data_IF_720188378512
#
_entry.id   IF_720188378512
#
_cell.length_a   1.000
_cell.length_b   1.000
_cell.length_c   1.000
_cell.angle_alpha   90.00
_cell.angle_beta   90.00
_cell.angle_gamma   90.00
#
_symmetry.space_group_name_H-M   'P 1'
#
loop_
_entity.id
_entity.type
_entity.pdbx_description
1 polymer ?
#
# COMPACT_ATOMS: atom_id res chain seq x y z
N UNK A 1 -2.83 16.26 -17.51
CA UNK A 1 -3.14 15.87 -16.45
C UNK A 1 -3.45 17.30 -15.60
N UNK A 2 -4.34 17.36 -14.75
CA UNK A 2 -4.56 18.73 -13.48
C UNK A 2 -3.36 18.73 -12.31
N UNK A 3 -2.88 17.53 -12.11
CA UNK A 3 -1.76 17.63 -11.23
C UNK A 3 -0.08 17.74 -11.53
N UNK A 4 0.51 18.45 -10.64
CA UNK A 4 1.97 18.01 -10.84
C UNK A 4 3.16 17.13 -9.99
N UNK A 5 2.04 16.52 -8.71
CA UNK A 5 2.92 15.55 -7.77
C UNK A 5 1.90 14.52 -7.87
N UNK A 6 1.66 13.09 -7.46
CA UNK A 6 1.47 12.00 -7.35
C UNK A 6 2.40 11.69 -5.74
N UNK A 7 1.60 11.81 -4.76
CA UNK A 7 1.98 10.84 -3.65
C UNK A 7 1.55 9.98 -2.93
N UNK A 8 2.08 8.67 -2.43
CA UNK A 8 1.60 7.93 -1.80
C UNK A 8 2.05 7.93 -0.62
N UNK A 9 0.82 7.67 0.26
CA UNK A 9 0.83 8.04 1.95
C UNK A 9 1.05 7.21 2.79
N UNK A 10 0.84 6.24 2.33
CA UNK A 10 0.53 4.65 3.25
C UNK A 10 0.92 3.31 2.54
N UNK A 11 1.03 2.56 3.14
CA UNK A 11 0.92 1.09 2.82
C UNK A 11 2.12 0.56 2.64
N UNK A 12 2.15 -0.43 1.59
CA UNK A 12 3.49 -0.55 1.24
C UNK A 12 2.54 -2.10 -0.14
N UNK A 13 3.57 -2.89 -0.02
CA UNK A 13 3.67 -4.05 -1.60
C UNK A 13 2.56 -5.11 -1.03
N UNK A 14 1.45 -4.62 -0.10
CA UNK A 14 0.91 -5.65 0.58
C UNK A 14 -0.54 -5.84 -0.87
N UNK A 15 -0.61 -4.12 -1.60
CA UNK A 15 -1.75 -4.09 -2.42
C UNK A 15 -1.01 -4.05 -3.67
N UNK A 16 -1.86 -4.70 -5.21
CA UNK A 16 -0.96 -4.27 -6.61
C UNK A 16 -2.40 -3.82 -7.20
N UNK A 17 -1.94 -2.15 -8.03
CA UNK A 17 -2.79 -1.89 -8.61
C UNK A 17 -2.70 -1.71 -10.09
N UNK A 18 -3.36 -1.93 -11.23
CA UNK A 18 -3.49 -2.47 -12.16
C UNK A 18 -3.66 -1.13 -13.28
N UNK A 19 -2.67 -0.93 -13.89
CA UNK A 19 -2.62 0.19 -14.60
C UNK A 19 -3.07 0.00 -16.43
N UNK A 20 -3.26 0.41 -17.47
CA UNK A 20 -3.22 0.20 -18.59
C UNK A 20 -2.68 1.13 -19.18
N UNK A 21 -1.51 0.87 -20.18
CA UNK A 21 -0.82 2.44 -20.71
C UNK A 21 -0.76 1.89 -22.33
N UNK A 22 -1.20 2.30 -23.13
CA UNK A 22 -0.40 1.89 -24.46
C UNK A 22 -1.40 0.38 -24.75
N UNK A 23 -2.19 -0.38 -24.37
CA UNK A 23 -2.70 -1.36 -24.58
C UNK A 23 -1.96 -2.38 -23.27
N UNK A 24 -0.75 -1.84 -22.59
CA UNK A 24 -0.80 -3.24 -21.64
C UNK A 24 -0.80 -2.69 -20.52
N UNK A 25 -0.47 -3.93 -19.64
CA UNK A 25 -1.02 -4.12 -18.45
C UNK A 25 -0.18 -3.80 -17.54
N UNK A 26 0.37 -2.92 -16.53
CA UNK A 26 1.13 -3.12 -15.40
C UNK A 26 0.68 -3.17 -14.21
N UNK A 27 0.79 -3.64 -13.56
CA UNK A 27 0.75 -3.97 -12.03
C UNK A 27 2.01 -3.29 -10.98
N UNK A 28 1.40 -1.86 -10.48
CA UNK A 28 2.40 -1.39 -10.01
C UNK A 28 2.31 -1.30 -7.81
N UNK A 29 2.91 -1.51 -7.11
CA UNK A 29 2.51 -2.02 -5.62
C UNK A 29 2.78 -0.58 -4.71
N UNK A 30 4.02 -0.56 -5.03
CA UNK A 30 4.72 1.29 -4.12
C UNK A 30 4.81 2.03 -4.16
N UNK A 31 5.10 2.15 -6.25
CA UNK A 31 5.39 3.13 -7.05
C UNK A 31 3.66 3.73 -7.40
N UNK A 32 4.05 5.51 -6.93
CA UNK A 32 2.53 6.11 -7.52
C UNK A 32 2.35 6.04 -9.06
N UNK A 33 0.94 6.01 -9.60
CA UNK A 33 0.55 5.64 -10.66
C UNK A 33 0.42 6.79 -11.53
N UNK A 34 1.23 7.63 -11.25
CA UNK A 34 1.71 8.52 -12.15
C UNK A 34 2.84 8.90 -12.87
N UNK A 35 3.48 7.47 -12.58
CA UNK A 35 4.92 7.28 -12.80
C UNK A 35 5.22 7.65 -14.14
N UNK A 36 3.93 6.99 -15.37
CA UNK A 36 3.54 7.23 -16.59
C UNK A 36 3.91 8.20 -17.28
N UNK A 37 3.98 9.13 -16.44
CA UNK A 37 3.69 10.78 -16.85
C UNK A 37 5.22 11.64 -16.46
N UNK A 38 5.88 11.71 -17.73
CA UNK A 38 7.57 12.22 -17.21
C UNK A 38 7.54 13.44 -16.58
N UNK A 39 6.43 14.61 -16.54
CA UNK A 39 5.90 16.11 -16.15
C UNK A 39 5.66 15.88 -14.85
N UNK A 40 5.39 14.20 -14.09
CA UNK A 40 4.92 14.61 -13.43
C UNK A 40 6.20 14.52 -11.92
N UNK A 41 6.01 14.74 -11.08
CA UNK A 41 7.05 14.06 -9.74
C UNK A 41 6.36 13.07 -8.72
N UNK A 42 6.62 11.91 -8.73
CA UNK A 42 6.05 10.61 -8.03
C UNK A 42 6.45 10.52 -6.58
N UNK A 43 6.32 10.65 -5.42
CA UNK A 43 6.97 10.53 -4.60
C UNK A 43 5.92 9.47 -3.63
N UNK A 44 6.71 8.54 -3.16
CA UNK A 44 7.10 7.37 -1.93
C UNK A 44 6.80 8.10 -0.79
N UNK A 45 6.18 8.56 0.06
CA UNK A 45 5.80 9.19 1.57
C UNK A 45 6.82 8.55 2.91
N UNK A 46 6.50 9.49 3.36
CA UNK A 46 6.99 8.74 4.72
C UNK A 46 6.21 7.36 4.98
N UNK A 47 4.63 7.68 5.22
CA UNK A 47 3.59 6.70 5.73
C UNK A 47 3.94 5.40 5.41
N UNK A 48 4.75 5.30 3.90
CA UNK A 48 4.64 4.43 3.21
C UNK A 48 5.71 2.78 4.25
N UNK A 49 5.76 2.09 4.31
CA UNK A 49 6.71 0.72 4.08
C UNK A 49 7.45 0.04 3.12
N UNK A 50 8.35 0.24 2.89
CA UNK A 50 9.23 -0.09 1.41
C UNK A 50 9.76 -1.45 1.80
N UNK A 51 9.33 -2.12 0.71
CA UNK A 51 10.36 -3.76 0.26
C UNK A 51 11.35 -3.51 -0.59
N UNK A 52 12.43 -3.49 -0.52
CA UNK A 52 13.69 -3.16 -1.34
C UNK A 52 13.48 -3.79 -2.71
N UNK A 53 13.00 -5.40 -2.11
CA UNK A 53 13.49 -6.16 -3.54
C UNK A 53 12.32 -5.80 -4.45
N UNK A 54 11.41 -5.92 -3.84
CA UNK A 54 9.49 -5.41 -4.56
C UNK A 54 9.75 -4.24 -5.70
N UNK A 55 10.32 -2.98 -4.97
CA UNK A 55 10.66 -1.35 -4.94
C UNK A 55 11.45 -1.80 -6.30
N UNK A 56 12.38 -1.92 -6.34
CA UNK A 56 13.91 -2.76 -7.31
C UNK A 56 12.95 -3.33 -8.62
N UNK A 57 12.33 -4.47 -8.09
CA UNK A 57 11.61 -5.53 -9.40
C UNK A 57 10.42 -4.57 -10.09
N UNK A 58 9.59 -3.44 -9.76
CA UNK A 58 8.81 -2.50 -10.14
C UNK A 58 9.47 -2.11 -11.01
N UNK A 59 10.89 -0.94 -10.10
CA UNK A 59 11.38 -0.41 -11.23
C UNK A 59 12.12 -0.87 -12.68
N UNK A 60 12.39 -2.36 -12.16
CA UNK A 60 12.97 -2.78 -13.67
C UNK A 60 12.16 -2.89 -14.76
N UNK A 61 10.65 -3.93 -14.03
CA UNK A 61 9.94 -3.52 -15.41
C UNK A 61 9.18 -2.40 -15.83
N UNK A 62 9.51 -1.22 -15.22
CA UNK A 62 9.07 -0.12 -15.70
C UNK A 62 10.18 0.13 -16.90
N UNK A 63 11.61 0.23 -16.76
CA UNK A 63 12.33 0.24 -17.59
C UNK A 63 12.43 -0.11 -18.33
N UNK A 64 12.10 -1.82 -18.25
CA UNK A 64 11.94 -3.25 -19.84
C UNK A 64 10.97 -2.68 -20.65
N UNK A 65 9.78 -1.67 -20.29
CA UNK A 65 9.45 -1.12 -21.62
C UNK A 65 9.85 0.07 -21.66
N UNK A 66 10.96 0.92 -21.90
CA UNK A 66 11.53 2.14 -22.14
C UNK A 66 11.31 3.38 -20.95
N UNK A 67 10.52 3.09 -20.13
CA UNK A 67 10.13 3.87 -19.08
C UNK A 67 11.54 4.36 -18.05
N UNK A 68 11.98 5.74 -18.13
CA UNK A 68 12.91 6.29 -17.24
C UNK A 68 12.34 7.23 -16.31
N UNK A 69 12.42 6.58 -15.30
CA UNK A 69 11.51 6.86 -14.21
C UNK A 69 12.98 7.52 -12.83
N UNK A 70 14.19 7.41 -13.26
CA UNK A 70 14.70 7.93 -12.46
C UNK A 70 15.12 9.83 -12.09
N UNK A 71 14.24 10.42 -12.76
CA UNK A 71 14.52 11.30 -12.60
C UNK A 71 12.38 12.02 -12.45
N UNK A 72 11.96 11.17 -11.90
CA UNK A 72 10.42 11.64 -11.75
C UNK A 72 9.59 10.87 -10.32
N UNK A 73 11.15 9.84 -9.89
CA UNK A 73 10.73 9.13 -8.74
C UNK A 73 11.92 9.53 -7.52
N UNK A 74 10.46 9.99 -6.63
CA UNK A 74 11.32 10.53 -5.12
C UNK A 74 10.85 9.36 -3.93
N UNK A 75 12.03 9.70 -3.46
CA UNK A 75 11.49 8.40 -2.09
C UNK A 75 12.00 9.42 -1.16
N UNK A 76 10.77 9.33 0.06
CA UNK A 76 11.09 9.86 1.45
C UNK A 76 12.07 9.12 2.01
N UNK A 77 13.34 10.36 2.84
CA UNK A 77 13.67 9.33 3.51
C UNK A 77 13.71 8.77 5.17
N UNK A 78 12.61 9.06 5.43
CA UNK A 78 11.65 9.06 6.59
C UNK A 78 10.70 7.51 6.26
N UNK A 79 10.86 6.71 5.08
CA UNK A 79 9.98 5.96 4.55
C UNK A 79 10.60 4.88 5.20
N UNK A 80 9.66 3.74 5.89
CA UNK A 80 10.59 2.90 6.56
C UNK A 80 11.08 1.52 5.83
N UNK A 81 11.89 0.71 6.00
CA UNK A 81 12.16 0.12 5.37
C UNK A 81 11.41 -1.56 5.63
N UNK A 82 11.26 -2.36 4.65
CA UNK A 82 10.80 -3.68 5.62
C UNK A 82 11.22 -4.44 5.61
N UNK A 83 12.15 -5.15 6.35
CA UNK A 83 13.09 -6.35 6.68
C UNK A 83 12.76 -7.93 6.07
N UNK A 84 13.91 -8.70 5.74
CA UNK A 84 13.29 -10.30 5.33
C UNK A 84 12.91 -10.63 6.54
N UNK A 85 13.41 -10.17 7.92
CA UNK A 85 12.65 -10.99 8.95
C UNK A 85 11.36 -9.96 9.29
N UNK A 86 11.06 -8.98 8.90
CA UNK A 86 9.33 -8.66 8.62
C UNK A 86 8.86 -9.70 8.48
N UNK A 87 8.93 -9.91 7.07
CA UNK A 87 7.99 -11.31 6.77
C UNK A 87 7.94 -12.92 7.52
N UNK A 88 8.93 -13.04 7.66
CA UNK A 88 9.57 -14.39 8.47
C UNK A 88 8.45 -13.60 10.31
N UNK A 89 8.28 -12.77 10.58
CA UNK A 89 7.34 -12.66 11.68
C UNK A 89 5.58 -12.18 11.37
N UNK A 90 5.49 -11.76 9.94
CA UNK A 90 4.37 -11.62 9.73
C UNK A 90 3.75 -13.80 9.33
N UNK A 91 4.58 -14.02 8.49
CA UNK A 91 4.35 -15.49 8.29
C UNK A 91 4.32 -16.61 9.73
N UNK A 92 4.86 -16.44 10.70
CA UNK A 92 5.03 -16.58 12.32
C UNK A 92 3.89 -16.06 12.98
N UNK A 93 3.96 -15.14 12.95
CA UNK A 93 2.54 -14.56 13.59
C UNK A 93 1.07 -15.25 13.30
N UNK A 94 0.81 -15.09 11.75
CA UNK A 94 -0.20 -16.19 10.99
C UNK A 94 -0.47 -17.23 11.47
N UNK A 95 0.62 -17.77 11.17
CA UNK A 95 0.66 -19.34 11.48
C UNK A 95 0.66 -19.80 13.00
N UNK A 96 0.66 -19.00 13.83
CA UNK A 96 0.45 -19.15 15.59
C UNK A 96 -0.67 -18.93 15.73
N UNK A 97 -1.64 -18.42 14.78
CA UNK A 97 -3.19 -17.90 15.01
C UNK A 97 -4.34 -18.94 15.08
N UNK A 98 -3.86 -20.14 13.86
CA UNK A 98 -4.58 -21.04 13.69
C UNK A 98 -5.61 -20.50 12.84
N UNK A 99 -6.75 -20.60 13.39
CA UNK A 99 -8.09 -20.65 12.87
C UNK A 99 -8.80 -19.31 12.92
N UNK A 100 -8.28 -18.09 13.78
CA UNK A 100 -8.32 -16.67 13.99
C UNK A 100 -7.12 -16.27 12.91
N UNK A 101 -7.02 -16.63 11.90
CA UNK A 101 -5.97 -16.21 11.07
C UNK A 101 -6.74 -14.99 10.86
N UNK A 102 -6.00 -13.76 10.28
CA UNK A 102 -6.63 -12.61 9.66
C UNK A 102 -6.57 -12.35 7.95
N UNK A 103 -5.56 -13.23 7.80
CA UNK A 103 -5.56 -13.55 6.19
C UNK A 103 -4.70 -12.32 5.49
N UNK A 104 -3.10 -12.15 6.28
CA UNK A 104 -2.23 -11.44 6.16
C UNK A 104 -1.82 -12.01 4.29
N UNK A 105 -1.21 -10.71 3.79
CA UNK A 105 -0.17 -10.29 2.72
C UNK A 105 0.69 -11.62 3.18
N UNK A 106 1.80 -11.74 4.21
CA UNK A 106 3.19 -12.48 4.24
C UNK A 106 4.14 -11.61 3.85
N UNK A 107 3.66 -9.91 3.31
CA UNK A 107 4.59 -9.46 3.11
C UNK A 107 5.44 -8.19 4.19
N UNK A 108 5.40 -8.95 5.57
CA UNK A 108 5.84 -8.11 6.64
C UNK A 108 5.29 -6.56 6.83
N UNK A 109 3.89 -6.30 6.36
CA UNK A 109 3.85 -5.01 6.28
C UNK A 109 3.53 -4.91 8.00
N UNK A 110 2.50 -5.37 8.27
CA UNK A 110 2.01 -5.69 10.07
C UNK A 110 3.57 -5.34 11.10
N UNK A 111 4.54 -6.42 11.00
CA UNK A 111 5.65 -6.15 11.76
C UNK A 111 6.59 -4.78 11.59
N UNK A 112 6.19 -4.31 9.94
CA UNK A 112 7.04 -2.92 9.76
C UNK A 112 6.61 -1.66 10.33
N UNK A 113 5.04 -1.67 10.21
CA UNK A 113 4.35 -0.90 11.17
C UNK A 113 4.63 -0.71 12.49
N UNK A 114 4.66 -2.37 13.44
CA UNK A 114 5.02 -2.86 14.40
C UNK A 114 6.68 -1.74 15.03
N UNK A 115 7.38 -1.82 14.37
CA UNK A 115 8.61 -1.31 14.25
C UNK A 115 8.70 0.12 14.60
N UNK A 116 7.92 0.68 13.13
CA UNK A 116 8.09 2.37 13.12
C UNK A 116 7.05 2.71 13.95
N UNK A 117 6.51 2.51 15.07
CA UNK A 117 5.45 3.32 16.23
C UNK A 117 6.20 2.42 16.96
N UNK A 118 7.13 1.59 16.88
CA UNK A 118 7.87 1.11 18.64
C UNK A 118 9.37 2.08 18.56
N UNK A 119 9.45 2.97 17.37
CA UNK A 119 10.94 3.34 17.49
C UNK A 119 12.14 2.57 17.11
N UNK A 120 11.67 1.72 16.56
CA UNK A 120 13.11 1.02 16.03
C UNK A 120 13.43 0.39 14.61
N UNK A 121 12.41 1.32 13.28
CA UNK A 121 12.24 0.94 12.07
C UNK A 121 13.86 1.92 11.83
N UNK A 122 14.18 0.84 10.74
CA UNK A 122 15.32 1.42 9.83
C UNK A 122 14.20 2.37 8.44
N UNK A 123 14.93 3.06 8.21
CA UNK A 123 14.52 4.29 7.86
C UNK A 123 15.08 4.39 6.26
N UNK A 124 14.51 4.56 5.20
CA UNK A 124 15.25 4.87 3.79
C UNK A 124 16.58 5.51 3.64
N UNK A 125 16.56 6.74 4.14
CA UNK A 125 17.52 7.40 4.70
C UNK A 125 18.66 6.94 5.27
N UNK A 126 18.54 5.92 5.81
CA UNK A 126 19.76 4.96 7.09
C UNK A 126 20.66 4.58 5.82
N UNK A 127 20.05 3.63 4.71
CA UNK A 127 20.79 3.01 3.94
C UNK A 127 22.10 4.27 3.45
N UNK A 128 22.49 5.16 3.83
CA UNK A 128 23.41 5.87 3.32
C UNK A 128 24.24 6.09 4.20
N UNK A 129 23.96 5.53 5.63
CA UNK A 129 24.91 5.93 6.58
C UNK A 129 25.77 4.57 6.84
N UNK A 130 26.99 4.79 7.23
CA UNK A 130 28.27 3.93 7.54
C UNK A 130 28.36 3.03 8.35
N UNK A 131 27.15 3.02 9.43
CA UNK A 131 26.70 2.25 10.24
C UNK A 131 25.44 1.45 9.98
N UNK A 132 24.75 1.81 8.91
CA UNK A 132 23.29 1.04 7.86
C UNK A 132 23.68 -0.58 8.29
N UNK A 133 24.47 -1.27 8.17
CA UNK A 133 24.43 -2.90 7.93
C UNK A 133 24.68 -2.98 9.84
N UNK A 134 25.17 -2.58 10.98
CA UNK A 134 25.14 -2.83 11.93
C UNK A 134 23.45 -2.51 12.94
N UNK A 135 22.80 -1.03 11.85
CA UNK A 135 21.75 -1.04 12.51
C UNK A 135 20.73 -2.65 12.08
N UNK A 136 20.95 -3.09 10.40
CA UNK A 136 20.04 -3.42 10.51
C UNK A 136 20.45 -5.22 11.18
N UNK A 137 21.64 -5.67 11.26
CA UNK A 137 22.16 -6.76 12.51
C UNK A 137 21.30 -6.79 13.59
N UNK A 138 21.23 -5.26 14.44
CA UNK A 138 20.67 -5.17 15.61
C UNK A 138 19.14 -5.61 16.02
N UNK A 139 18.67 -4.93 14.55
CA UNK A 139 17.01 -5.02 14.17
C UNK A 139 16.64 -6.05 13.78
N UNK A 140 17.61 -6.97 12.98
CA UNK A 140 17.53 -8.68 12.96
C UNK A 140 17.70 -8.97 14.08
N UNK A 141 18.54 -9.30 15.52
CA UNK A 141 18.88 -9.86 15.83
C UNK A 141 17.53 -9.95 17.07
N UNK A 142 17.12 -9.24 17.35
CA UNK A 142 15.68 -8.72 18.27
C UNK A 142 14.51 -9.01 17.41
N UNK A 143 14.55 -9.55 16.44
CA UNK A 143 13.64 -9.90 15.54
C UNK A 143 13.09 -11.85 15.51
N UNK A 144 15.26 -11.85 15.63
CA UNK A 144 14.92 -13.63 15.56
C UNK A 144 14.70 -14.11 17.53
N UNK A 145 14.90 -12.81 18.51
CA UNK A 145 14.27 -13.59 20.14
C UNK A 145 12.70 -13.72 19.44
N UNK A 146 12.02 -12.45 18.45
CA UNK A 146 10.57 -13.09 18.45
C UNK A 146 10.28 -13.96 17.72
N UNK A 147 10.84 -14.79 16.71
CA UNK A 147 10.84 -15.44 15.79
C UNK A 147 11.02 -16.86 16.90
N UNK A 148 11.93 -17.43 17.66
CA UNK A 148 12.16 -18.20 18.77
C UNK A 148 10.73 -18.06 19.64
N UNK A 149 10.07 -16.93 20.20
CA UNK A 149 8.54 -17.20 20.69
C UNK A 149 7.79 -17.97 20.13
N UNK A 150 7.59 -17.63 18.75
CA UNK A 150 6.64 -18.67 17.39
C UNK A 150 7.09 -20.13 17.26
N UNK A 151 8.28 -20.29 17.99
CA UNK A 151 9.12 -21.27 17.17
C UNK A 151 9.11 -21.99 15.73
N UNK A 152 9.48 -20.56 15.34
CA UNK A 152 9.49 -20.20 13.45
C UNK A 152 10.93 -20.10 13.22
N UNK A 153 11.15 -21.24 12.19
CA UNK A 153 12.80 -20.87 12.29
C UNK A 153 13.00 -21.65 10.25
N UNK A 154 12.98 -20.47 9.63
CA UNK A 154 12.99 -20.62 7.84
C UNK A 154 14.13 -19.72 7.67
N UNK A 155 14.56 -20.70 7.11
CA UNK A 155 15.77 -19.94 6.16
C UNK A 155 15.51 -18.77 5.20
N UNK A 156 15.81 -17.51 5.11
CA UNK A 156 15.66 -16.48 4.53
C UNK A 156 17.01 -16.11 3.73
N UNK A 157 18.12 -16.99 3.86
CA UNK A 157 19.69 -16.20 3.52
C UNK A 157 19.83 -15.83 2.23
N UNK A 158 19.39 -16.51 1.17
CA UNK A 158 19.04 -15.92 -0.42
C UNK A 158 17.91 -15.07 -0.17
N UNK A 159 17.35 -14.81 0.28
CA UNK A 159 16.46 -13.53 0.07
C UNK A 159 17.43 -12.25 0.61
N UNK A 160 17.41 -12.55 2.16
CA UNK A 160 18.31 -11.26 2.74
C UNK A 160 19.26 -10.97 1.59
N UNK A 161 20.93 -11.59 0.90
CA UNK A 161 21.98 -11.33 0.07
C UNK A 161 20.60 -10.50 -1.01
N UNK A 162 19.44 -11.25 -2.23
CA UNK A 162 18.68 -10.17 -3.27
C UNK A 162 18.05 -8.67 -2.61
N UNK A 163 18.15 -8.69 -0.83
CA UNK A 163 17.79 -7.02 -0.13
C UNK A 163 18.96 -6.50 -0.32
N UNK A 164 19.71 -7.00 0.34
CA UNK A 164 21.11 -6.11 0.30
C UNK A 164 21.47 -5.55 -1.47
N UNK A 165 21.27 -6.35 -2.34
CA UNK A 165 21.26 -5.84 -3.28
C UNK A 165 20.66 -5.27 -4.00
N UNK A 166 19.23 -5.03 -3.81
CA UNK A 166 18.55 -4.21 -4.11
C UNK A 166 18.14 -2.94 -3.12
N UNK A 167 18.85 -2.56 -1.73
CA UNK A 167 19.72 -1.95 -1.36
C UNK A 167 20.81 -0.89 -2.17
N UNK A 168 21.72 -1.63 -2.68
CA UNK A 168 22.63 -0.99 -3.03
C UNK A 168 21.98 -0.19 -4.50
N UNK A 169 21.39 -0.75 -4.92
CA UNK A 169 20.79 -0.93 -6.56
C UNK A 169 19.94 0.80 -6.43
N UNK A 170 18.95 0.78 -5.43
CA UNK A 170 18.42 1.92 -4.64
C UNK A 170 19.13 3.13 -4.22
N UNK A 171 19.95 3.13 -3.83
CA UNK A 171 20.81 4.26 -3.66
C UNK A 171 21.25 5.05 -4.89
N UNK A 172 20.77 4.95 -6.09
CA UNK A 172 20.73 5.50 -7.39
C UNK A 172 19.43 6.18 -7.42
N UNK A 173 18.38 6.31 -6.68
CA UNK A 173 17.50 6.95 -6.77
C UNK A 173 17.02 8.00 -5.98
N UNK A 174 16.61 9.17 -5.76
CA UNK A 174 16.38 10.82 -5.45
C UNK A 174 15.54 10.39 -4.09
N UNK A 175 15.93 10.85 -2.78
CA UNK A 175 16.15 11.13 -1.83
C UNK A 175 15.61 12.42 -1.06
N UNK A 176 14.46 12.32 -0.76
CA UNK A 176 14.22 13.86 -0.22
C UNK A 176 12.64 14.02 1.03
N UNK A 177 13.32 15.34 1.70
CA UNK A 177 12.30 15.41 3.00
C UNK A 177 11.19 15.66 2.05
N UNK A 178 10.12 14.57 2.08
CA UNK A 178 9.02 14.79 1.44
C UNK A 178 7.85 15.77 1.78
N UNK A 179 8.06 15.98 3.37
CA UNK A 179 7.52 17.12 4.02
C UNK A 179 7.77 18.70 3.62
N UNK A 180 9.11 18.82 3.39
CA UNK A 180 9.59 20.24 2.61
C UNK A 180 9.16 20.62 1.60
N UNK A 181 9.67 19.21 0.39
CA UNK A 181 9.33 19.04 -0.95
C UNK A 181 7.68 19.60 -1.39
N UNK A 182 6.68 19.07 -0.47
CA UNK A 182 5.62 19.25 -0.69
C UNK A 182 5.10 20.44 -0.08
N UNK A 183 5.41 20.95 0.77
CA UNK A 183 5.23 22.28 1.38
C UNK A 183 5.68 23.35 0.15
N UNK A 184 7.05 23.45 0.05
CA UNK A 184 7.97 24.18 -1.37
C UNK A 184 6.93 24.14 -2.69
N UNK A 185 6.17 23.03 -2.67
CA UNK A 185 5.24 22.63 -4.33
C UNK A 185 3.86 23.59 -3.85
N UNK A 186 3.35 23.25 -2.37
CA UNK A 186 1.79 24.00 -2.44
C UNK A 186 2.39 25.26 -2.55
N UNK A 187 3.14 25.87 -1.88
CA UNK A 187 3.48 27.31 -1.99
C UNK A 187 3.82 28.28 -3.08
N UNK A 188 4.56 26.81 -4.23
CA UNK A 188 4.70 27.71 -5.63
C UNK A 188 3.27 27.41 -6.02
N UNK A 189 2.14 27.49 -6.09
CA UNK A 189 0.85 26.60 -6.15
C UNK A 189 0.78 25.55 -7.04
N UNK A 190 1.80 24.28 -6.82
CA UNK A 190 1.85 23.04 -7.78
C UNK A 190 0.50 22.41 -7.44
N UNK A 191 -0.44 21.64 -7.94
CA UNK A 191 -1.48 20.55 -7.45
C UNK A 191 -0.76 19.36 -7.39
N UNK A 192 -0.87 18.69 -5.84
CA UNK A 192 -0.38 17.59 -5.06
C UNK A 192 -1.93 16.57 -4.86
N UNK A 193 -1.58 15.68 -5.56
CA UNK A 193 -2.71 13.92 -5.48
C UNK A 193 -1.86 13.55 -4.45
N UNK A 194 -2.38 13.13 -3.38
CA UNK A 194 -2.36 12.41 -2.49
C UNK A 194 -2.62 11.27 -3.08
N UNK A 195 -2.04 9.71 -2.89
CA UNK A 195 -2.89 8.65 -3.56
C UNK A 195 -2.50 7.65 -2.71
N UNK A 196 -4.10 7.17 -2.00
CA UNK A 196 -4.27 5.95 -1.13
C UNK A 196 -3.81 4.86 -1.50
N UNK A 197 -4.22 3.62 -0.62
CA UNK A 197 -4.21 2.59 -0.56
C UNK A 197 -4.96 2.06 0.14
N UNK A 198 -5.60 -0.10 -0.26
CA UNK A 198 -6.33 -0.39 0.37
C UNK A 198 -8.17 0.47 0.10
N UNK A 199 -8.82 0.88 1.61
CA UNK A 199 -9.77 1.65 1.69
C UNK A 199 -10.43 1.88 3.15
N UNK A 200 -11.51 2.57 3.54
CA UNK A 200 -11.83 3.19 4.79
C UNK A 200 -11.91 2.19 5.86
N UNK A 201 -12.33 0.69 5.25
CA UNK A 201 -12.93 -0.24 6.12
C UNK A 201 -12.07 -0.71 6.37
N UNK A 202 -11.02 -0.31 6.09
CA UNK A 202 -9.32 -1.43 6.31
C UNK A 202 -8.31 -0.57 7.01
N UNK A 203 -8.68 0.19 7.36
CA UNK A 203 -8.01 1.23 8.18
C UNK A 203 -8.08 0.82 9.69
N UNK A 204 -6.71 1.36 10.07
CA UNK A 204 -6.35 0.01 11.58
C UNK A 204 -7.40 1.01 12.66
N UNK A 205 -7.49 2.13 12.91
CA UNK A 205 -8.32 2.65 13.55
C UNK A 205 -9.83 2.77 13.41
N UNK A 206 -10.64 2.78 12.46
CA UNK A 206 -11.74 3.08 11.94
C UNK A 206 -12.21 2.09 11.10
N UNK A 207 -11.75 0.98 11.21
CA UNK A 207 -12.02 -0.15 9.47
C UNK A 207 -12.46 -1.14 10.51
N UNK A 208 -12.86 -2.35 9.78
CA UNK A 208 -13.27 -3.63 10.43
C UNK A 208 -12.03 -4.59 11.55
N UNK A 209 -11.55 -3.60 12.54
CA UNK A 209 -10.80 -4.68 13.49
C UNK A 209 -11.44 -6.00 14.06
N UNK A 210 -10.37 -7.14 13.61
CA UNK A 210 -8.94 -6.88 13.66
C UNK A 210 -8.82 -7.15 12.35
N UNK A 211 -9.52 -6.80 11.34
CA UNK A 211 -9.51 -7.58 9.63
C UNK A 211 -9.14 -6.29 9.13
N UNK A 212 -7.87 -5.55 9.52
CA UNK A 212 -7.40 -4.33 8.78
C UNK A 212 -6.05 -4.39 8.33
N UNK A 213 -5.61 -3.67 7.62
CA UNK A 213 -4.34 -3.15 7.53
C UNK A 213 -3.53 -2.43 8.81
N UNK A 214 -2.34 -2.55 8.77
CA UNK A 214 -1.87 -1.90 9.70
C UNK A 214 -1.21 0.17 9.76
N UNK A 215 -2.01 0.51 8.60
CA UNK A 215 -1.66 1.53 8.56
C UNK A 215 -3.22 2.52 8.47
N UNK A 216 -3.34 3.61 8.52
CA UNK A 216 -4.29 4.74 8.60
C UNK A 216 -4.49 5.15 6.95
N UNK A 217 -5.61 4.29 6.16
CA UNK A 217 -6.07 4.63 5.18
C UNK A 217 -6.88 5.80 4.98
N UNK A 218 -7.39 6.21 5.70
CA UNK A 218 -8.14 7.39 5.85
C UNK A 218 -7.52 8.45 5.18
N UNK A 219 -8.45 9.90 4.85
CA UNK A 219 -7.89 11.02 4.29
C UNK A 219 -6.73 11.67 5.32
N UNK A 220 -7.19 11.57 6.76
CA UNK A 220 -6.46 12.03 7.47
C UNK A 220 -4.89 11.26 7.95
N UNK A 221 -4.36 10.06 7.35
CA UNK A 221 -3.43 9.66 7.22
C UNK A 221 -2.38 10.25 5.98
N UNK A 222 -3.55 11.25 4.82
CA UNK A 222 -2.35 12.06 4.47
C UNK A 222 -1.26 12.78 5.17
N UNK A 223 -1.66 13.32 6.45
CA UNK A 223 -1.42 14.67 6.94
C UNK A 223 0.26 14.11 7.96
N UNK A 224 -0.09 12.69 8.58
CA UNK A 224 1.38 11.90 8.55
C UNK A 224 1.83 11.33 7.85
N UNK A 225 1.41 10.66 6.56
CA UNK A 225 2.17 10.09 5.87
C UNK A 225 2.95 11.20 5.01
N UNK A 226 2.71 11.93 4.68
CA UNK A 226 3.48 12.99 3.77
C UNK A 226 3.85 14.73 4.95
N UNK A 227 3.61 14.40 5.70
CA UNK A 227 3.68 16.05 6.70
C UNK A 227 3.27 17.28 6.60
N UNK A 228 1.84 16.64 5.62
CA UNK A 228 0.93 17.96 5.32
C UNK A 228 0.01 18.45 6.62
N UNK A 229 0.03 19.94 6.48
CA UNK A 229 -1.45 20.32 7.60
C UNK A 229 -2.48 20.11 6.71
N UNK A 230 -3.07 19.50 8.35
CA UNK A 230 -4.81 19.20 7.36
C UNK A 230 -5.81 20.31 6.60
N UNK A 231 -5.52 21.50 6.95
CA UNK A 231 -6.02 22.73 6.32
C UNK A 231 -5.46 22.95 4.39
N UNK A 232 -4.51 21.78 4.11
CA UNK A 232 -4.10 21.99 2.85
C UNK A 232 -4.92 20.77 2.14
N UNK A 233 -5.49 20.07 2.69
CA UNK A 233 -6.40 19.51 1.86
C UNK A 233 -7.90 19.47 1.60
N UNK A 234 -7.77 20.13 0.33
CA UNK A 234 -9.24 20.80 -0.14
C UNK A 234 -9.77 19.86 -0.75
N UNK A 235 -9.65 18.57 -1.41
CA UNK A 235 -10.63 18.05 -1.88
C UNK A 235 -10.10 16.44 -1.30
N UNK A 236 -11.61 15.61 -1.62
CA UNK A 236 -11.15 13.87 -0.98
C UNK A 236 -12.03 13.15 -1.87
N UNK A 237 -11.57 12.81 -3.18
CA UNK A 237 -12.01 11.94 -3.83
C UNK A 237 -12.47 10.47 -2.94
N UNK A 238 -13.64 10.29 -3.03
CA UNK A 238 -13.91 8.26 -2.89
C UNK A 238 -14.18 7.91 -3.72
N UNK A 239 -13.40 6.91 -4.00
CA UNK A 239 -13.44 5.47 -5.10
C UNK A 239 -14.31 4.66 -5.02
N UNK A 240 -15.28 3.98 -5.13
CA UNK A 240 -16.18 3.07 -4.82
C UNK A 240 -16.39 2.26 -6.28
N UNK A 241 -16.61 0.75 -6.25
CA UNK A 241 -17.54 0.04 -6.74
C UNK A 241 -18.71 0.36 -6.40
N UNK A 242 -19.47 0.03 -7.95
CA UNK A 242 -21.35 -0.10 -8.03
C UNK A 242 -21.73 -1.32 -6.78
N UNK A 243 -20.55 -2.24 -6.55
CA UNK A 243 -20.82 -3.25 -5.66
C UNK A 243 -19.62 -3.23 -4.48
N UNK A 244 -19.72 -4.37 -3.27
CA UNK A 244 -18.58 -4.28 -2.47
C UNK A 244 -17.98 -5.63 -3.17
N UNK A 245 -16.46 -5.67 -2.81
CA UNK A 245 -15.55 -6.83 -2.69
C UNK A 245 -15.05 -6.70 -1.37
N UNK A 246 -14.59 -7.84 -0.92
CA UNK A 246 -13.84 -8.24 0.14
C UNK A 246 -12.83 -9.49 0.05
N UNK A 247 -11.37 -9.11 0.48
CA UNK A 247 -10.47 -9.92 0.56
C UNK A 247 -9.90 -10.51 1.61
N UNK A 248 -10.11 -12.04 2.47
CA UNK A 248 -9.76 -12.38 3.13
C UNK A 248 -10.80 -12.64 4.45
N UNK A 249 -10.86 -12.89 5.46
CA UNK A 249 -11.64 -12.72 7.00
C UNK A 249 -12.37 -11.31 6.79
N UNK A 250 -13.40 -11.47 7.79
CA UNK A 250 -13.85 -10.62 8.58
C UNK A 250 -15.32 -10.15 8.26
N UNK A 251 -15.89 -9.45 8.51
CA UNK A 251 -17.27 -8.86 8.51
C UNK A 251 -18.10 -8.22 7.40
N UNK A 252 -18.58 -8.62 6.33
CA UNK A 252 -18.98 -8.49 4.55
C UNK A 252 -20.65 -8.84 5.18
N UNK A 253 -21.37 -7.44 5.69
CA UNK A 253 -23.06 -7.75 5.77
C UNK A 253 -23.90 -8.10 4.07
N UNK A 254 -23.53 -7.25 2.89
CA UNK A 254 -23.96 -7.29 1.66
C UNK A 254 -23.33 -8.73 0.86
N UNK A 255 -22.75 -9.55 1.39
CA UNK A 255 -22.09 -11.09 0.93
C UNK A 255 -23.30 -11.28 0.38
N UNK A 256 -22.86 -12.19 -1.20
CA UNK A 256 -23.78 -12.95 -1.82
C UNK A 256 -23.49 -14.00 -1.87
N UNK A 257 -24.27 -15.32 -1.27
CA UNK A 257 -23.43 -16.80 -1.72
C UNK A 257 -24.40 -17.38 -2.55
N UNK A 258 -24.90 -17.30 -3.43
CA UNK A 258 -25.52 -17.62 -4.17
C UNK A 258 -25.36 -16.99 -5.63
N UNK A 259 -26.12 -17.74 -6.57
CA UNK A 259 -25.79 -17.42 -8.27
C UNK A 259 -25.20 -15.53 -8.61
N UNK A 260 -25.98 -14.82 -7.54
CA UNK A 260 -25.56 -13.31 -8.31
C UNK A 260 -24.57 -13.11 -7.44
N UNK A 261 -23.83 -13.59 -6.69
CA UNK A 261 -22.40 -13.41 -6.04
C UNK A 261 -21.49 -13.72 -7.11
N UNK A 262 -21.63 -15.09 -7.64
CA UNK A 262 -20.77 -15.80 -8.67
C UNK A 262 -20.53 -15.04 -10.04
N UNK A 263 -22.00 -14.08 -10.33
CA UNK A 263 -22.11 -13.46 -11.65
C UNK A 263 -21.52 -12.18 -11.72
N UNK A 264 -21.56 -11.59 -10.35
CA UNK A 264 -20.82 -10.28 -10.17
C UNK A 264 -19.31 -10.25 -9.89
N UNK A 265 -19.07 -11.64 -9.40
CA UNK A 265 -17.19 -12.08 -9.60
C UNK A 265 -16.91 -12.02 -11.21
N UNK A 266 -17.53 -12.81 -11.74
CA UNK A 266 -17.22 -13.43 -13.12
C UNK A 266 -17.37 -11.84 -14.26
N UNK A 267 -18.28 -11.55 -14.10
CA UNK A 267 -18.52 -9.91 -14.48
C UNK A 267 -17.55 -9.04 -14.05
N UNK A 268 -16.98 -8.63 -13.31
CA UNK A 268 -16.08 -7.88 -12.56
C UNK A 268 -14.92 -8.15 -12.55
N UNK A 269 -14.50 -9.06 -12.74
CA UNK A 269 -13.24 -10.02 -13.16
C UNK A 269 -12.33 -10.05 -11.80
N UNK A 270 -13.49 -10.20 -10.59
CA UNK A 270 -13.25 -10.13 -9.10
C UNK A 270 -12.14 -11.39 -8.65
N UNK A 271 -10.90 -11.34 -9.03
CA UNK A 271 -9.77 -12.18 -8.56
C UNK A 271 -8.33 -11.31 -8.13
N UNK A 272 -7.56 -11.76 -7.28
CA UNK A 272 -6.65 -10.93 -6.60
C UNK A 272 -5.64 -10.77 -7.65
N UNK A 273 -4.83 -9.49 -7.76
CA UNK A 273 -4.37 -9.37 -8.98
C UNK A 273 -2.77 -10.20 -8.44
N UNK A 274 -2.46 -10.61 -7.46
CA UNK A 274 -1.25 -11.17 -7.56
C UNK A 274 -1.52 -12.77 -7.03
N UNK A 275 -2.24 -13.38 -6.24
CA UNK A 275 -2.53 -14.72 -6.09
C UNK A 275 -3.71 -15.15 -6.85
N UNK A 276 -4.42 -14.44 -7.44
CA UNK A 276 -5.86 -15.08 -8.42
C UNK A 276 -6.46 -15.26 -7.79
N UNK A 277 -6.80 -15.23 -5.86
CA UNK A 277 -7.95 -15.84 -4.65
C UNK A 277 -9.07 -14.88 -5.66
N UNK A 278 -10.07 -16.10 -5.49
CA UNK A 278 -11.47 -15.14 -5.73
C UNK A 278 -11.87 -14.41 -4.48
N UNK A 279 -12.27 -13.07 -4.42
CA UNK A 279 -12.69 -11.95 -4.11
C UNK A 279 -14.13 -12.21 -3.79
N UNK A 280 -14.59 -12.42 -2.28
CA UNK A 280 -15.68 -11.92 -1.45
C UNK A 280 -16.93 -10.86 -2.57
N UNK A 281 -18.28 -11.34 -3.11
CA UNK A 281 -18.88 -10.29 -3.79
C UNK A 281 -20.06 -9.84 -3.16
N UNK A 282 -20.79 -8.64 -2.92
CA UNK A 282 -21.89 -8.63 -2.60
C UNK A 282 -22.60 -7.25 -3.42
N UNK A 283 -24.14 -6.66 -2.69
CA UNK A 283 -24.16 -5.61 -2.95
C UNK A 283 -23.44 -4.24 -2.17
N UNK A 284 -23.86 -3.32 -2.53
CA UNK A 284 -23.74 -1.82 -1.85
C UNK A 284 -23.87 -1.55 -0.89
N UNK A 285 -23.01 -1.70 0.24
CA UNK A 285 -23.63 -1.30 1.60
C UNK A 285 -23.41 0.34 1.48
N UNK A 286 -24.76 0.38 1.84
CA UNK A 286 -24.41 2.24 1.47
C UNK A 286 -24.36 2.71 3.05
N UNK A 287 -24.67 1.44 3.98
CA UNK A 287 -24.10 2.19 5.53
C UNK A 287 -23.16 2.69 5.74
N UNK A 288 -22.16 1.51 5.09
CA UNK A 288 -20.62 1.35 5.00
C UNK A 288 -19.93 2.65 3.75
N UNK A 289 -20.67 2.99 3.35
CA UNK A 289 -20.42 4.28 1.78
C UNK A 289 -20.39 5.41 2.69
N UNK A 290 -21.64 5.60 3.27
CA UNK A 290 -22.27 6.95 3.79
C UNK A 290 -21.16 6.63 5.60
N UNK A 291 -20.44 6.13 5.55
CA UNK A 291 -19.37 5.82 6.74
C UNK A 291 -18.37 6.45 6.58
N UNK A 292 -17.45 5.89 5.69
CA UNK A 292 -16.62 6.37 4.38
C UNK A 292 -16.40 7.62 4.04
N UNK A 293 -17.84 8.15 4.10
CA UNK A 293 -17.47 9.53 3.47
C UNK A 293 -17.71 10.40 4.29
N UNK A 294 -18.44 10.26 5.60
CA UNK A 294 -18.62 10.78 6.73
C UNK A 294 -16.92 10.72 7.80
N UNK A 295 -16.17 9.55 7.52
CA UNK A 295 -14.84 9.89 7.98
C UNK A 295 -14.10 10.67 7.39
N UNK A 296 -13.91 10.41 6.01
CA UNK A 296 -12.93 10.93 4.84
C UNK A 296 -12.81 12.49 4.56
N UNK A 297 -14.55 12.96 4.88
CA UNK A 297 -15.16 14.24 4.46
C UNK A 297 -15.32 14.08 2.61
N UNK A 298 -15.20 13.45 2.46
CA UNK A 298 -15.76 12.98 0.95
C UNK A 298 -16.29 13.81 0.12
N UNK A 299 -15.45 14.44 -0.63
CA UNK A 299 -16.48 15.75 -1.76
C UNK A 299 -16.76 15.44 -2.93
N UNK A 300 -16.24 14.60 -3.15
CA UNK A 300 -16.92 14.30 -4.67
C UNK A 300 -16.82 12.27 -4.48
N UNK A 301 -17.43 11.53 -4.92
CA UNK A 301 -17.42 9.89 -4.91
C UNK A 301 -17.36 9.62 -6.34
N UNK A 302 -16.93 8.82 -6.32
CA UNK A 302 -16.33 8.30 -7.81
C UNK A 302 -16.99 7.22 -8.11
N UNK A 303 -17.95 6.51 -8.58
CA UNK A 303 -18.83 5.01 -8.92
C UNK A 303 -17.86 4.52 -10.09
N UNK A 304 -17.61 3.49 -9.74
CA UNK A 304 -16.95 2.67 -11.04
C UNK A 304 -17.47 0.88 -11.05
N UNK A 305 -16.94 0.21 -12.10
CA UNK A 305 -17.83 -1.15 -12.16
C UNK A 305 -19.45 -0.85 -12.56
N UNK A 306 -19.61 0.02 -13.04
CA UNK A 306 -21.47 0.44 -12.95
C UNK A 306 -21.80 -0.91 -14.71
N UNK A 307 -21.26 -0.96 -15.70
CA UNK A 307 -20.92 -1.84 -16.37
C UNK A 307 -21.20 -3.47 -16.03
N UNK A 308 -20.66 -3.75 -14.95
CA UNK A 308 -20.93 -5.24 -14.66
C UNK A 308 -21.99 -5.47 -13.44
N UNK A 309 -23.21 -4.29 -13.26
CA UNK A 309 -24.07 -4.82 -12.85
C UNK A 309 -25.65 -4.63 -13.78
N UNK A 310 -25.17 -4.51 -14.93
CA UNK A 310 -26.06 -3.62 -16.21
C UNK A 310 -26.63 -4.86 -16.56
N UNK A 311 -26.85 -6.04 -16.05
CA UNK A 311 -27.36 -7.04 -16.19
C UNK A 311 -28.72 -7.53 -14.99
N UNK A 312 -28.58 -6.45 -13.92
CA UNK A 312 -29.27 -7.32 -12.76
C UNK A 312 -30.09 -5.70 -12.59
N UNK A 313 -32.09 -6.56 -12.21
CA UNK A 313 -32.90 -5.87 -12.37
C UNK A 313 -33.14 -4.82 -11.24
N UNK A 314 -32.10 -4.98 -10.14
CA UNK A 314 -32.27 -4.52 -9.06
C UNK A 314 -31.17 -4.44 -8.64
N UNK A 315 -30.45 -3.03 -8.28
CA UNK A 315 -28.86 -2.86 -7.20
C UNK A 315 -29.25 -2.93 -5.60
#
# INVERSE_FOLDING_TARGET
PQYDIIARFQGGPNAGHTLYVNDKKFVLHTIPSGIFHKHLANIIGNGVVINPTTLLQEIKNLESVGLSIKDNLFISRRASLILPSHMQLDAASEKSKGDDKIGSTLRGIGPAYMDKTGRNSIKYGDIFLSDFKERYLKLKSKHQELLKLYNYSEDNTAYEEEWFKAIEALKAYQVIDSEYYIDRALKAGKKVLAEGAQGTMLDVDFGTYPFVTSSNTISGGVCSGLGIAPQKIREVYGVIKAYCTRVGSGPFPSELHDETGEKIRKNGHEFGATTGRPRRCGWLDLPAVNYACMINRVTQLIVTKVDVINDFEAI
#
